data_IF_787773204850
#
_entry.id   IF_787773204850
#
_cell.length_a   1.000
_cell.length_b   1.000
_cell.length_c   1.000
_cell.angle_alpha   90.00
_cell.angle_beta   90.00
_cell.angle_gamma   90.00
#
_symmetry.space_group_name_H-M   'P 1'
#
loop_
_entity.id
_entity.type
_entity.pdbx_description
1 polymer ?
#
# COMPACT_ATOMS: atom_id res chain seq x y z
N UNK A 1 3.56 0.69 -11.60
CA UNK A 1 4.13 -0.61 -12.81
C UNK A 1 2.50 -1.67 -12.28
N UNK A 2 1.77 -1.35 -13.16
CA UNK A 2 0.89 -2.53 -13.45
C UNK A 2 1.41 -4.24 -12.86
N UNK A 3 0.96 -4.83 -11.89
CA UNK A 3 0.99 -5.90 -11.18
C UNK A 3 1.18 -7.18 -12.55
N UNK A 4 2.20 -7.81 -12.44
CA UNK A 4 1.99 -9.30 -13.41
C UNK A 4 1.10 -10.22 -12.47
N UNK A 5 0.53 -10.47 -13.06
CA UNK A 5 -0.65 -11.58 -12.63
C UNK A 5 -0.09 -13.27 -12.81
N UNK A 6 0.80 -12.90 -13.77
CA UNK A 6 1.66 -14.30 -13.81
C UNK A 6 2.58 -14.59 -12.72
N UNK A 7 2.80 -16.13 -12.09
CA UNK A 7 4.07 -16.49 -11.66
C UNK A 7 4.88 -16.75 -12.21
N UNK A 8 6.04 -16.19 -12.55
CA UNK A 8 7.34 -16.23 -12.67
C UNK A 8 7.52 -16.29 -14.58
N UNK A 9 7.02 -14.74 -15.05
CA UNK A 9 6.23 -14.56 -16.17
C UNK A 9 7.75 -13.78 -16.99
N UNK A 10 9.02 -13.43 -15.93
CA UNK A 10 10.50 -13.09 -16.15
C UNK A 10 11.32 -14.50 -16.42
N UNK A 11 10.94 -15.62 -15.74
CA UNK A 11 11.57 -17.00 -16.34
C UNK A 11 13.02 -16.88 -15.33
N UNK A 12 12.85 -16.30 -14.17
CA UNK A 12 13.77 -16.30 -13.25
C UNK A 12 13.98 -17.14 -12.16
N UNK A 13 12.89 -17.52 -11.77
CA UNK A 13 12.61 -19.11 -10.85
C UNK A 13 13.69 -20.02 -10.82
N UNK A 14 14.31 -20.83 -9.84
CA UNK A 14 15.17 -21.29 -9.61
C UNK A 14 14.41 -22.30 -10.29
N UNK A 15 15.02 -23.39 -11.35
CA UNK A 15 14.07 -24.79 -12.17
C UNK A 15 14.57 -25.83 -11.49
N UNK A 16 15.99 -25.87 -9.90
CA UNK A 16 16.28 -26.59 -9.27
C UNK A 16 15.30 -27.21 -8.50
N UNK A 17 14.60 -26.60 -8.11
CA UNK A 17 13.57 -26.33 -7.00
C UNK A 17 12.17 -27.62 -7.46
N UNK A 18 11.75 -26.95 -8.65
CA UNK A 18 10.48 -27.81 -9.39
C UNK A 18 10.99 -28.33 -10.75
N UNK A 19 11.94 -29.52 -10.76
CA UNK A 19 12.50 -29.35 -12.28
C UNK A 19 11.23 -30.57 -12.83
N UNK A 20 10.40 -29.44 -13.36
CA UNK A 20 9.27 -30.20 -14.23
C UNK A 20 9.76 -30.51 -15.53
N UNK A 21 9.21 -31.93 -15.83
CA UNK A 21 9.40 -32.33 -17.32
C UNK A 21 8.02 -32.62 -17.91
N UNK A 22 6.80 -32.06 -17.37
CA UNK A 22 5.68 -31.89 -17.96
C UNK A 22 5.44 -31.80 -18.74
N UNK A 23 4.65 -31.94 -19.93
CA UNK A 23 4.06 -31.33 -21.24
C UNK A 23 3.06 -31.89 -21.27
N UNK A 24 2.10 -30.76 -22.04
CA UNK A 24 0.79 -31.54 -22.31
C UNK A 24 0.86 -31.23 -24.52
N UNK A 25 1.01 -32.56 -24.84
CA UNK A 25 1.07 -33.03 -26.24
C UNK A 25 -0.12 -33.33 -26.51
N UNK A 26 -0.14 -32.18 -27.84
CA UNK A 26 -1.73 -32.46 -28.61
C UNK A 26 -1.38 -33.32 -30.49
N UNK A 27 -1.36 -34.03 -30.27
CA UNK A 27 -1.41 -34.44 -31.21
C UNK A 27 -2.76 -34.73 -32.61
N UNK A 28 -2.44 -34.98 -33.64
CA UNK A 28 -3.30 -34.61 -34.34
C UNK A 28 -4.46 -35.68 -35.12
N UNK A 29 -4.38 -37.09 -34.75
CA UNK A 29 -5.27 -38.01 -34.28
C UNK A 29 -5.79 -38.12 -33.45
N UNK A 30 -5.66 -38.07 -32.11
CA UNK A 30 -6.19 -37.92 -30.83
C UNK A 30 -5.97 -37.25 -29.46
N UNK A 31 -7.13 -37.72 -28.77
CA UNK A 31 -6.90 -36.66 -27.37
C UNK A 31 -5.32 -35.97 -26.78
N UNK A 32 -5.74 -34.75 -26.47
CA UNK A 32 -4.36 -34.29 -26.19
C UNK A 32 -4.32 -35.15 -24.79
N UNK A 33 -3.02 -35.19 -24.14
CA UNK A 33 -2.40 -36.20 -23.21
C UNK A 33 -1.32 -35.23 -22.47
N UNK A 34 -0.90 -35.67 -21.01
CA UNK A 34 0.30 -35.01 -20.74
C UNK A 34 1.27 -35.92 -20.40
N UNK A 35 2.26 -35.81 -20.51
CA UNK A 35 3.62 -36.52 -20.22
C UNK A 35 5.24 -36.21 -19.93
N UNK A 36 6.02 -36.60 -19.09
CA UNK A 36 7.32 -36.03 -18.69
C UNK A 36 7.95 -36.76 -20.02
N UNK A 37 8.95 -35.74 -20.52
CA UNK A 37 9.73 -35.80 -22.04
C UNK A 37 11.00 -35.05 -21.36
N UNK A 38 12.08 -35.82 -20.80
CA UNK A 38 13.42 -35.77 -20.87
C UNK A 38 14.00 -34.90 -20.93
N UNK A 39 14.12 -34.45 -21.95
CA UNK A 39 14.45 -32.67 -23.06
C UNK A 39 13.80 -31.54 -22.91
N UNK A 40 12.37 -31.80 -22.25
CA UNK A 40 11.33 -30.53 -22.03
C UNK A 40 11.92 -30.19 -20.97
N UNK A 41 12.48 -29.24 -20.29
CA UNK A 41 12.63 -28.62 -19.10
C UNK A 41 11.62 -27.18 -19.25
N UNK A 42 10.62 -27.63 -18.01
CA UNK A 42 9.58 -26.82 -18.22
C UNK A 42 9.31 -25.75 -17.09
N UNK A 43 9.20 -24.43 -17.33
CA UNK A 43 9.37 -23.19 -16.29
C UNK A 43 8.76 -23.85 -15.30
N UNK A 44 9.63 -23.32 -14.11
CA UNK A 44 8.52 -23.04 -13.04
C UNK A 44 7.01 -22.19 -13.05
N UNK A 45 5.98 -23.03 -12.59
CA UNK A 45 4.79 -22.04 -12.75
C UNK A 45 4.19 -22.19 -14.53
N UNK A 46 4.62 -22.61 -15.51
CA UNK A 46 4.33 -23.09 -16.90
C UNK A 46 3.70 -24.37 -17.13
N UNK A 47 3.31 -24.60 -17.55
CA UNK A 47 3.28 -26.04 -18.89
C UNK A 47 3.80 -25.73 -20.46
N UNK A 48 4.82 -26.42 -20.48
CA UNK A 48 5.00 -26.20 -22.47
C UNK A 48 4.57 -27.64 -23.04
N UNK A 49 4.08 -26.79 -23.90
CA UNK A 49 2.95 -27.67 -24.39
C UNK A 49 3.56 -27.65 -26.62
N UNK A 50 3.14 -28.58 -27.07
CA UNK A 50 3.58 -28.43 -28.32
C UNK A 50 2.39 -29.62 -29.32
N UNK A 51 1.96 -28.96 -30.05
CA UNK A 51 1.26 -29.86 -31.63
C UNK A 51 2.24 -30.95 -31.47
N UNK A 52 1.58 -32.18 -32.47
CA UNK A 52 2.47 -33.36 -32.55
C UNK A 52 1.62 -33.99 -33.75
N UNK A 53 2.22 -33.17 -35.38
CA UNK A 53 2.10 -34.24 -36.26
C UNK A 53 3.39 -34.72 -37.05
N UNK A 54 3.52 -35.78 -36.27
CA UNK A 54 4.99 -36.52 -37.38
C UNK A 54 5.50 -36.18 -38.38
N UNK A 55 6.46 -35.32 -38.62
CA UNK A 55 7.43 -34.82 -40.20
C UNK A 55 6.53 -33.45 -40.49
N UNK A 56 5.32 -33.26 -39.72
CA UNK A 56 4.71 -31.42 -39.73
C UNK A 56 5.20 -30.93 -38.48
N UNK A 57 4.86 -31.28 -37.58
CA UNK A 57 5.43 -30.63 -36.39
C UNK A 57 5.69 -31.85 -35.46
N UNK A 58 7.05 -31.52 -34.92
CA UNK A 58 7.47 -32.57 -33.92
C UNK A 58 7.78 -32.05 -32.62
N UNK A 59 8.46 -32.80 -31.68
CA UNK A 59 8.58 -32.53 -30.18
C UNK A 59 9.72 -31.69 -30.20
N UNK A 60 9.21 -30.59 -29.60
CA UNK A 60 10.22 -29.68 -28.80
C UNK A 60 11.90 -30.24 -28.03
N UNK A 61 12.49 -29.69 -28.09
CA UNK A 61 12.92 -29.31 -26.55
C UNK A 61 13.32 -27.84 -25.90
N UNK A 62 13.29 -28.27 -24.82
CA UNK A 62 13.09 -27.07 -24.19
C UNK A 62 14.11 -26.77 -22.59
N UNK A 63 14.90 -25.43 -22.72
CA UNK A 63 15.84 -25.30 -21.62
C UNK A 63 16.32 -24.04 -21.51
N UNK A 64 16.87 -23.39 -20.27
CA UNK A 64 16.92 -22.37 -19.89
C UNK A 64 17.72 -21.48 -20.92
N UNK A 65 18.05 -20.25 -21.15
CA UNK A 65 19.01 -19.64 -21.67
C UNK A 65 19.79 -18.62 -20.99
N UNK A 66 20.96 -18.56 -20.57
CA UNK A 66 21.57 -17.39 -19.40
C UNK A 66 22.54 -16.83 -19.77
N UNK A 67 21.82 -15.49 -19.45
CA UNK A 67 23.07 -13.97 -19.70
C UNK A 67 24.54 -14.17 -19.99
N UNK A 68 24.92 -15.04 -18.67
CA UNK A 68 26.81 -15.36 -18.18
C UNK A 68 27.04 -16.00 -20.28
N UNK A 69 26.56 -16.79 -20.74
CA UNK A 69 26.67 -17.72 -21.67
C UNK A 69 26.46 -16.94 -23.08
N UNK A 70 25.35 -16.09 -22.96
CA UNK A 70 25.13 -15.72 -24.20
C UNK A 70 24.08 -14.50 -24.05
N UNK A 71 24.30 -12.92 -23.59
CA UNK A 71 23.48 -11.90 -22.97
C UNK A 71 22.68 -11.64 -24.40
N UNK A 72 22.59 -11.95 -25.64
CA UNK A 72 21.69 -11.54 -26.49
C UNK A 72 20.66 -12.90 -26.67
N UNK A 73 20.69 -13.61 -25.93
CA UNK A 73 19.41 -14.47 -25.29
C UNK A 73 18.68 -14.38 -24.56
N UNK A 74 19.53 -13.39 -23.75
CA UNK A 74 18.25 -12.70 -22.26
C UNK A 74 17.48 -11.37 -22.84
N UNK A 75 16.50 -11.30 -22.60
CA UNK A 75 15.96 -9.65 -22.44
C UNK A 75 15.89 -8.63 -21.12
N UNK A 76 15.72 -9.84 -20.41
CA UNK A 76 15.75 -8.66 -18.68
C UNK A 76 17.03 -9.94 -17.85
N UNK A 77 16.91 -8.99 -16.55
CA UNK A 77 17.18 -10.54 -15.66
C UNK A 77 18.72 -11.14 -15.95
N UNK A 78 18.61 -12.28 -15.38
CA UNK A 78 19.58 -13.12 -15.48
C UNK A 78 19.58 -14.50 -16.61
N UNK A 79 18.45 -15.12 -16.95
CA UNK A 79 18.08 -15.99 -17.47
C UNK A 79 16.59 -16.04 -18.55
N UNK A 80 16.50 -16.06 -19.71
CA UNK A 80 15.02 -16.60 -20.06
C UNK A 80 14.97 -17.79 -20.56
N UNK A 81 13.95 -18.55 -21.25
CA UNK A 81 13.72 -19.72 -21.78
C UNK A 81 13.45 -19.57 -23.27
N UNK A 82 13.90 -21.22 -23.67
CA UNK A 82 14.75 -21.50 -25.06
C UNK A 82 13.87 -22.86 -25.03
N UNK A 83 13.41 -22.66 -26.48
CA UNK A 83 12.44 -23.89 -26.93
C UNK A 83 12.73 -23.58 -28.62
N UNK A 84 13.40 -25.04 -28.50
CA UNK A 84 13.70 -24.93 -29.74
C UNK A 84 13.82 -26.77 -30.80
N UNK A 85 14.16 -27.03 -31.79
CA UNK A 85 14.10 -27.99 -33.14
C UNK A 85 14.98 -27.74 -33.58
N UNK A 86 15.81 -28.91 -33.53
CA UNK A 86 16.98 -29.37 -34.64
C UNK A 86 16.80 -30.48 -35.96
N UNK A 87 16.56 -29.65 -37.20
CA UNK A 87 16.37 -30.63 -38.47
C UNK A 87 14.32 -30.89 -38.26
N UNK A 88 13.95 -29.72 -37.64
CA UNK A 88 12.22 -30.47 -37.23
C UNK A 88 11.81 -29.03 -37.47
N UNK A 89 10.17 -29.00 -37.61
CA UNK A 89 9.72 -27.75 -37.49
C UNK A 89 8.91 -28.23 -36.08
N UNK A 90 8.32 -27.08 -35.42
CA UNK A 90 7.45 -27.20 -34.27
C UNK A 90 6.19 -25.81 -34.34
N UNK A 91 5.73 -26.40 -33.42
CA UNK A 91 4.25 -25.33 -33.35
C UNK A 91 3.84 -25.76 -31.49
N UNK A 92 4.30 -24.60 -31.02
CA UNK A 92 4.73 -25.45 -29.13
C UNK A 92 4.92 -23.94 -28.87
N UNK A 93 4.79 -23.69 -27.59
CA UNK A 93 5.27 -22.66 -26.61
C UNK A 93 5.17 -23.46 -25.21
N UNK A 94 4.00 -22.28 -24.12
CA UNK A 94 4.25 -22.29 -22.99
C UNK A 94 2.58 -21.82 -22.71
N UNK A 95 1.88 -22.32 -21.56
CA UNK A 95 0.84 -21.85 -20.75
C UNK A 95 1.03 -21.68 -19.35
N UNK A 96 0.25 -20.71 -19.04
CA UNK A 96 -0.32 -21.06 -17.51
C UNK A 96 -2.09 -20.44 -17.51
N UNK A 97 -2.29 -21.31 -16.80
CA UNK A 97 -3.76 -20.56 -16.10
C UNK A 97 -3.77 -19.63 -14.39
N UNK A 98 -4.43 -18.72 -14.53
CA UNK A 98 -4.29 -17.51 -13.93
C UNK A 98 -6.00 -17.62 -13.28
N UNK A 99 -6.06 -17.52 -11.89
CA UNK A 99 -7.41 -16.92 -11.07
C UNK A 99 -7.64 -15.56 -11.61
N UNK A 100 -8.78 -15.32 -11.97
CA UNK A 100 -9.43 -13.95 -12.08
C UNK A 100 -10.51 -13.64 -12.47
N UNK A 101 -11.64 -12.48 -11.62
CA UNK A 101 -12.71 -12.61 -11.99
C UNK A 101 -13.14 -12.58 -13.30
N UNK A 102 -14.50 -13.27 -13.40
CA UNK A 102 -15.11 -12.75 -14.35
C UNK A 102 -15.36 -11.80 -15.00
N UNK A 103 -15.46 -10.98 -16.13
CA UNK A 103 -15.47 -10.00 -16.90
C UNK A 103 -14.22 -8.46 -16.43
N UNK A 104 -13.12 -9.05 -16.01
CA UNK A 104 -11.85 -8.56 -16.34
C UNK A 104 -11.28 -8.31 -17.58
N UNK A 105 -11.11 -7.33 -17.94
CA UNK A 105 -10.56 -7.04 -19.01
C UNK A 105 -9.30 -7.05 -18.70
N UNK A 106 -8.25 -7.91 -19.70
CA UNK A 106 -7.11 -8.33 -19.74
C UNK A 106 -5.99 -8.12 -20.86
N UNK A 107 -4.85 -7.66 -20.70
CA UNK A 107 -3.70 -7.88 -21.60
C UNK A 107 -2.55 -8.77 -21.67
N UNK A 108 -2.36 -9.23 -22.42
CA UNK A 108 -1.12 -9.71 -22.51
C UNK A 108 0.02 -9.59 -23.38
N UNK A 109 1.41 -9.69 -22.74
CA UNK A 109 2.52 -9.26 -24.13
C UNK A 109 3.43 -10.05 -23.71
N UNK A 110 4.45 -10.31 -24.37
CA UNK A 110 5.82 -11.03 -24.30
C UNK A 110 7.05 -10.72 -24.70
N UNK A 111 7.91 -10.38 -24.41
CA UNK A 111 8.99 -10.39 -25.27
C UNK A 111 9.73 -11.57 -25.57
N UNK A 112 9.86 -11.68 -27.10
CA UNK A 112 10.40 -12.99 -28.24
C UNK A 112 11.97 -12.56 -29.18
N UNK A 113 12.76 -13.42 -29.25
CA UNK A 113 12.77 -13.39 -30.90
C UNK A 113 13.44 -14.78 -30.86
N UNK A 114 13.87 -15.19 -32.35
CA UNK A 114 14.15 -16.06 -33.08
C UNK A 114 15.88 -16.17 -33.22
N UNK A 115 16.76 -17.57 -33.49
CA UNK A 115 17.73 -17.99 -34.77
C UNK A 115 17.28 -18.79 -35.17
N UNK A 116 17.69 -18.36 -36.31
CA UNK A 116 17.08 -19.44 -37.38
C UNK A 116 18.05 -19.82 -38.76
N UNK A 117 18.39 -20.85 -38.35
CA UNK A 117 19.70 -20.96 -39.08
C UNK A 117 19.80 -22.18 -39.78
N UNK A 118 20.42 -22.46 -41.03
CA UNK A 118 20.28 -23.71 -41.78
C UNK A 118 21.61 -23.63 -42.62
N UNK A 119 22.26 -25.34 -43.03
CA UNK A 119 23.23 -25.55 -43.65
C UNK A 119 22.83 -26.70 -44.61
N UNK A 120 23.19 -26.15 -46.54
CA UNK A 120 22.73 -27.20 -47.22
C UNK A 120 24.28 -27.04 -48.22
N UNK A 121 24.93 -28.47 -47.82
CA UNK A 121 26.24 -28.45 -48.43
C UNK A 121 26.02 -28.92 -50.20
N UNK A 122 25.22 -29.05 -50.47
CA UNK A 122 24.29 -28.88 -51.97
C UNK A 122 24.23 -27.67 -52.65
N UNK A 123 23.87 -26.61 -51.47
CA UNK A 123 23.65 -25.24 -51.89
C UNK A 123 24.03 -24.46 -50.77
N UNK A 124 25.15 -24.36 -50.86
CA UNK A 124 26.08 -23.08 -50.32
C UNK A 124 25.27 -21.87 -50.28
N UNK A 125 25.12 -21.45 -52.08
CA UNK A 125 24.88 -20.07 -51.97
C UNK A 125 23.42 -19.88 -51.07
N UNK A 126 22.76 -20.21 -50.84
CA UNK A 126 21.36 -20.32 -50.40
C UNK A 126 21.55 -20.44 -48.98
N UNK A 127 22.75 -21.15 -48.12
CA UNK A 127 22.79 -20.92 -46.79
C UNK A 127 23.95 -20.70 -46.25
N UNK A 128 24.46 -19.47 -46.50
CA UNK A 128 26.35 -18.90 -46.86
C UNK A 128 26.63 -18.94 -45.66
N UNK A 129 26.23 -19.01 -44.15
CA UNK A 129 26.68 -19.06 -43.23
C UNK A 129 25.91 -20.05 -42.15
N UNK A 130 26.50 -21.69 -42.50
CA UNK A 130 25.74 -22.26 -41.84
C UNK A 130 26.50 -22.29 -40.24
N UNK A 131 25.40 -22.66 -38.88
CA UNK A 131 25.86 -22.68 -37.58
C UNK A 131 26.78 -21.32 -36.91
N UNK A 132 26.44 -20.00 -37.91
CA UNK A 132 27.21 -18.68 -37.10
C UNK A 132 26.00 -18.15 -36.63
N UNK A 133 25.82 -18.31 -34.80
CA UNK A 133 24.72 -17.99 -33.89
C UNK A 133 24.64 -16.33 -34.09
N UNK A 134 25.44 -15.19 -35.29
CA UNK A 134 24.59 -14.26 -35.62
C UNK A 134 23.96 -14.34 -36.83
N UNK A 135 24.14 -14.97 -37.78
CA UNK A 135 22.94 -15.45 -38.98
C UNK A 135 21.87 -16.07 -38.85
N UNK A 136 20.65 -15.01 -38.94
CA UNK A 136 19.20 -16.07 -39.28
C UNK A 136 19.26 -15.80 -40.55
N UNK A 137 18.67 -17.13 -41.50
CA UNK A 137 18.29 -17.20 -42.62
C UNK A 137 17.01 -15.82 -42.47
N UNK A 138 17.09 -15.52 -43.65
CA UNK A 138 16.32 -14.55 -44.46
C UNK A 138 16.55 -12.81 -43.71
N UNK A 139 17.27 -12.56 -42.47
CA UNK A 139 17.20 -11.09 -42.23
C UNK A 139 18.75 -10.87 -41.95
N UNK A 140 19.48 -11.99 -42.47
CA UNK A 140 21.09 -12.07 -42.04
C UNK A 140 21.79 -12.05 -40.51
N UNK A 141 22.62 -10.89 -40.71
CA UNK A 141 23.10 -10.06 -39.28
C UNK A 141 22.16 -9.19 -39.06
N UNK A 142 20.95 -8.48 -39.46
CA UNK A 142 20.40 -7.80 -38.70
C UNK A 142 19.48 -8.00 -37.76
N UNK A 143 18.93 -7.28 -37.23
CA UNK A 143 17.68 -7.59 -35.89
C UNK A 143 16.76 -7.38 -37.12
N UNK A 144 15.35 -8.70 -36.79
CA UNK A 144 14.31 -8.61 -37.97
C UNK A 144 12.99 -8.16 -37.25
N UNK A 145 12.28 -7.21 -37.48
CA UNK A 145 10.68 -7.26 -37.13
C UNK A 145 9.68 -7.46 -38.28
N UNK A 146 9.35 -8.07 -38.29
CA UNK A 146 7.56 -7.78 -39.59
C UNK A 146 6.46 -8.66 -38.62
N UNK A 147 5.44 -7.83 -38.86
CA UNK A 147 4.10 -8.52 -38.90
C UNK A 147 3.65 -9.48 -39.96
N UNK A 148 2.96 -10.75 -39.36
CA UNK A 148 2.39 -11.91 -39.82
C UNK A 148 1.79 -11.23 -40.97
N UNK A 149 2.29 -12.31 -42.67
CA UNK A 149 1.69 -11.27 -43.63
C UNK A 149 2.67 -10.01 -44.18
N UNK A 150 3.41 -9.06 -43.93
CA UNK A 150 3.85 -7.89 -43.97
C UNK A 150 4.73 -8.29 -44.77
N UNK A 151 5.70 -9.46 -45.26
CA UNK A 151 6.66 -9.85 -46.04
C UNK A 151 6.15 -11.21 -46.77
N UNK A 152 6.88 -11.22 -47.65
CA UNK A 152 6.44 -12.56 -48.57
C UNK A 152 7.69 -13.05 -48.61
N UNK A 153 9.04 -12.70 -48.13
CA UNK A 153 9.98 -13.98 -48.03
C UNK A 153 9.84 -15.13 -47.32
N UNK A 154 10.60 -16.15 -47.83
CA UNK A 154 9.94 -17.53 -47.05
C UNK A 154 11.07 -17.41 -46.08
N UNK A 155 12.21 -17.17 -46.05
CA UNK A 155 13.21 -17.30 -45.09
C UNK A 155 12.61 -16.90 -43.65
N UNK A 156 12.41 -15.04 -44.42
CA UNK A 156 11.59 -14.27 -42.97
C UNK A 156 10.71 -14.97 -42.38
N UNK A 157 9.91 -15.68 -42.93
CA UNK A 157 8.22 -16.34 -42.91
C UNK A 157 8.66 -17.43 -41.90
N UNK A 158 9.73 -18.14 -41.77
CA UNK A 158 9.76 -19.35 -40.75
C UNK A 158 9.89 -19.20 -39.50
N UNK A 159 9.29 -18.28 -38.85
CA UNK A 159 9.51 -18.23 -37.63
C UNK A 159 8.70 -16.75 -36.87
N UNK A 160 7.24 -17.74 -36.59
CA UNK A 160 6.46 -16.39 -35.88
C UNK A 160 6.21 -16.85 -34.68
N UNK A 161 5.94 -15.79 -33.77
CA UNK A 161 5.44 -15.97 -32.31
C UNK A 161 4.18 -15.27 -32.06
N UNK A 162 3.71 -15.35 -31.51
CA UNK A 162 1.89 -15.41 -30.69
C UNK A 162 2.22 -15.32 -29.33
N UNK A 163 1.01 -14.45 -28.86
CA UNK A 163 0.69 -14.34 -27.82
C UNK A 163 -1.29 -14.50 -27.78
N UNK A 164 -1.53 -15.37 -26.91
CA UNK A 164 -2.78 -15.61 -26.71
C UNK A 164 -3.51 -15.75 -25.21
N UNK A 165 -5.15 -15.62 -25.51
CA UNK A 165 -5.59 -15.92 -23.97
C UNK A 165 -6.73 -16.52 -24.27
N UNK A 166 -7.08 -17.85 -23.93
CA UNK A 166 -8.55 -18.00 -23.78
C UNK A 166 -9.13 -17.57 -22.38
N UNK A 167 -10.15 -16.97 -22.22
CA UNK A 167 -10.58 -16.11 -21.82
C UNK A 167 -11.73 -17.40 -20.96
N UNK A 168 -11.92 -18.34 -21.10
CA UNK A 168 -12.61 -19.13 -20.78
C UNK A 168 -12.01 -20.29 -19.75
N UNK A 169 -10.63 -20.00 -19.87
CA UNK A 169 -9.78 -20.58 -18.91
C UNK A 169 -9.38 -22.39 -19.61
N UNK A 170 -9.93 -22.40 -21.05
CA UNK A 170 -9.42 -23.81 -21.40
C UNK A 170 -7.96 -23.83 -21.69
N UNK A 171 -7.52 -25.38 -21.73
CA UNK A 171 -5.92 -25.42 -21.63
C UNK A 171 -5.61 -26.27 -23.18
N UNK A 172 -6.25 -25.61 -24.23
CA UNK A 172 -6.12 -26.58 -25.59
C UNK A 172 -5.42 -25.08 -26.46
N UNK A 173 -4.30 -24.81 -26.47
CA UNK A 173 -4.08 -23.63 -27.95
C UNK A 173 -4.56 -23.46 -28.83
N UNK A 174 -5.22 -25.01 -29.71
CA UNK A 174 -5.92 -25.09 -30.63
C UNK A 174 -7.73 -24.62 -30.01
N UNK A 175 -7.89 -24.44 -29.27
CA UNK A 175 -9.31 -24.51 -29.83
C UNK A 175 -9.25 -23.14 -30.09
N UNK A 176 -10.49 -22.91 -30.66
CA UNK A 176 -11.16 -21.71 -31.19
C UNK A 176 -11.61 -20.56 -30.18
N UNK A 177 -11.77 -20.88 -28.80
CA UNK A 177 -12.21 -20.36 -27.76
C UNK A 177 -10.83 -18.99 -27.62
N UNK A 178 -9.91 -19.96 -27.96
CA UNK A 178 -8.64 -18.67 -27.67
C UNK A 178 -8.49 -17.53 -28.59
N UNK A 179 -8.50 -16.54 -27.88
CA UNK A 179 -8.27 -15.35 -28.74
C UNK A 179 -6.58 -14.62 -29.10
N UNK A 180 -6.47 -14.95 -29.88
CA UNK A 180 -4.80 -14.89 -30.69
C UNK A 180 -4.60 -13.06 -30.98
N UNK A 181 -3.60 -12.87 -30.46
CA UNK A 181 -3.07 -11.60 -31.08
C UNK A 181 -2.35 -11.48 -32.83
N UNK A 182 -2.05 -10.10 -33.39
CA UNK A 182 -1.46 -10.58 -34.69
C UNK A 182 0.26 -11.49 -34.41
N UNK A 183 0.44 -12.00 -35.38
CA UNK A 183 1.66 -12.70 -35.49
C UNK A 183 2.53 -12.06 -35.81
N UNK A 184 4.28 -11.98 -35.30
CA UNK A 184 5.23 -11.31 -35.60
C UNK A 184 6.44 -12.37 -35.78
N UNK A 185 7.03 -11.69 -36.66
CA UNK A 185 8.33 -12.26 -37.37
C UNK A 185 9.19 -11.59 -36.33
N UNK A 186 9.76 -12.34 -35.42
CA UNK A 186 10.98 -11.65 -34.87
C UNK A 186 11.89 -12.44 -34.96
N UNK A 187 13.37 -11.89 -35.08
CA UNK A 187 14.92 -12.08 -35.35
C UNK A 187 16.11 -11.54 -34.63
N UNK A 188 16.81 -12.06 -33.97
CA UNK A 188 18.20 -11.75 -33.62
C UNK A 188 18.53 -10.72 -32.62
N UNK A 189 17.21 -9.75 -32.63
CA UNK A 189 16.94 -9.02 -31.24
C UNK A 189 16.12 -9.37 -30.69
N UNK A 190 15.35 -9.05 -29.49
CA UNK A 190 14.17 -9.40 -28.62
C UNK A 190 13.44 -8.11 -29.20
N UNK A 191 12.13 -8.06 -29.08
CA UNK A 191 11.00 -7.69 -30.03
C UNK A 191 9.65 -8.05 -29.03
N UNK A 192 8.98 -7.02 -28.83
CA UNK A 192 8.00 -7.23 -28.23
C UNK A 192 6.59 -7.95 -28.70
N UNK A 193 6.13 -9.17 -28.91
CA UNK A 193 5.26 -9.42 -29.49
C UNK A 193 3.75 -9.41 -29.64
N UNK A 194 3.22 -9.14 -30.87
CA UNK A 194 2.05 -7.71 -30.69
C UNK A 194 1.13 -8.51 -29.24
N UNK A 195 0.30 -7.47 -28.24
CA UNK A 195 0.06 -8.01 -27.40
C UNK A 195 -1.66 -8.51 -27.81
N UNK A 196 -2.13 -9.04 -27.17
CA UNK A 196 -3.95 -8.93 -26.90
C UNK A 196 -4.56 -8.73 -26.34
N UNK A 197 -5.79 -8.50 -25.96
CA UNK A 197 -6.49 -7.60 -25.46
C UNK A 197 -8.03 -8.90 -25.27
N UNK A 198 -8.76 -9.55 -24.28
CA UNK A 198 -9.63 -9.67 -24.22
C UNK A 198 -10.50 -9.78 -22.78
N UNK A 199 -11.43 -10.09 -22.55
CA UNK A 199 -12.22 -10.30 -20.99
C UNK A 199 -12.67 -11.75 -20.64
N UNK A 200 -12.14 -11.66 -19.52
CA UNK A 200 -12.00 -12.88 -18.83
C UNK A 200 -13.86 -13.62 -19.15
N UNK A 201 -13.88 -14.88 -18.99
CA UNK A 201 -15.38 -15.44 -18.80
C UNK A 201 -15.77 -16.31 -18.13
N UNK A 202 -14.71 -16.69 -17.28
CA UNK A 202 -14.71 -17.57 -16.35
C UNK A 202 -14.01 -16.81 -14.88
N UNK A 203 -13.76 -17.73 -13.61
CA UNK A 203 -12.72 -17.73 -12.88
C UNK A 203 -11.19 -17.90 -13.05
N UNK A 204 -10.91 -17.74 -13.93
CA UNK A 204 -9.57 -18.77 -14.60
C UNK A 204 -9.96 -18.08 -15.99
N UNK A 205 -8.01 -17.84 -16.11
CA UNK A 205 -8.02 -17.94 -18.04
C UNK A 205 -6.60 -18.58 -17.92
N UNK A 206 -6.98 -18.97 -19.42
CA UNK A 206 -5.75 -19.58 -19.67
C UNK A 206 -4.46 -18.59 -20.56
N UNK A 207 -3.32 -18.17 -20.46
CA UNK A 207 -2.28 -17.55 -21.32
C UNK A 207 -1.87 -18.53 -22.28
N UNK A 208 -1.23 -17.74 -23.68
CA UNK A 208 -0.11 -18.79 -23.97
C UNK A 208 0.88 -18.06 -24.68
N UNK A 209 2.13 -18.60 -24.39
CA UNK A 209 2.85 -17.96 -25.78
C UNK A 209 3.31 -19.38 -26.67
N UNK A 210 3.50 -18.87 -28.29
CA UNK A 210 3.63 -19.70 -28.98
C UNK A 210 4.58 -19.42 -30.00
N UNK A 211 5.05 -19.78 -30.33
CA UNK A 211 6.18 -20.26 -31.17
C UNK A 211 5.78 -21.08 -32.21
N UNK A 212 6.38 -21.04 -33.93
CA UNK A 212 5.74 -21.47 -34.78
C UNK A 212 6.99 -21.47 -35.89
N UNK A 213 6.96 -22.60 -37.05
CA UNK A 213 7.97 -23.11 -38.22
C UNK A 213 7.49 -23.35 -39.00
N UNK A 214 7.58 -22.59 -40.16
CA UNK A 214 7.47 -23.53 -41.50
C UNK A 214 8.39 -24.45 -42.23
N UNK A 215 9.76 -23.83 -41.61
CA UNK A 215 10.93 -24.88 -42.37
C UNK A 215 11.53 -25.51 -41.35
N UNK A 216 12.01 -27.31 -41.87
CA UNK A 216 12.87 -28.00 -40.88
C UNK A 216 14.27 -27.32 -40.75
N UNK A 217 14.73 -25.74 -40.78
CA UNK A 217 15.95 -25.29 -40.27
C UNK A 217 17.23 -26.50 -39.31
N UNK A 218 17.68 -26.83 -39.30
CA UNK A 218 18.94 -26.94 -38.68
C UNK A 218 18.56 -26.78 -37.27
N UNK A 219 18.75 -25.20 -37.32
CA UNK A 219 18.28 -24.33 -35.94
C UNK A 219 17.12 -23.64 -36.25
N UNK A 220 16.26 -23.96 -35.14
CA UNK A 220 15.40 -23.46 -34.90
C UNK A 220 14.66 -23.22 -33.69
N UNK A 221 14.80 -21.61 -33.19
CA UNK A 221 15.50 -21.65 -31.71
C UNK A 221 14.46 -20.36 -31.24
N UNK A 222 13.64 -20.56 -30.77
CA UNK A 222 12.83 -19.31 -30.01
C UNK A 222 13.44 -19.28 -28.31
N UNK A 223 13.34 -17.98 -28.30
CA UNK A 223 13.39 -17.25 -27.08
C UNK A 223 12.98 -16.49 -26.82
N UNK A 224 11.73 -16.62 -25.65
CA UNK A 224 11.13 -16.08 -24.52
C UNK A 224 11.54 -15.18 -23.56
N UNK A 225 11.37 -14.04 -23.11
CA UNK A 225 11.29 -13.45 -21.89
C UNK A 225 10.19 -11.92 -21.66
N UNK A 226 10.13 -11.80 -20.14
CA UNK A 226 9.35 -10.26 -19.77
C UNK A 226 7.85 -10.88 -20.24
N UNK A 227 7.51 -12.36 -19.70
CA UNK A 227 5.91 -12.18 -20.00
C UNK A 227 5.15 -11.52 -18.98
N UNK A 228 4.08 -11.06 -19.49
CA UNK A 228 3.47 -10.30 -18.60
C UNK A 228 1.44 -9.96 -18.88
N UNK A 229 0.96 -10.75 -18.27
CA UNK A 229 -0.47 -10.41 -18.16
C UNK A 229 -1.32 -9.34 -17.07
N UNK A 230 -1.86 -8.09 -17.40
CA UNK A 230 -2.05 -7.25 -16.49
C UNK A 230 -3.80 -7.31 -16.70
N UNK A 231 -4.36 -6.82 -15.84
CA UNK A 231 -6.03 -6.21 -16.06
C UNK A 231 -5.74 -4.48 -16.41
N UNK A 232 -6.84 -4.80 -17.60
CA UNK A 232 -6.56 -3.50 -18.38
C UNK A 232 -7.92 -2.26 -17.77
N UNK A 233 -7.13 -1.31 -17.39
CA UNK A 233 -8.19 -0.43 -16.52
C UNK A 233 -8.83 -0.64 -14.81
N UNK A 234 -7.74 -1.55 -14.49
CA UNK A 234 -7.66 -1.23 -13.01
C UNK A 234 -5.85 -0.81 -13.09
N UNK A 235 -6.16 0.69 -13.29
CA UNK A 235 -5.17 1.88 -12.40
C UNK A 235 -4.53 0.27 -11.22
N UNK A 236 -3.15 1.07 -11.53
CA UNK A 236 -2.23 0.84 -10.09
C UNK A 236 -3.11 1.57 -9.00
N UNK A 237 -3.65 0.94 -8.09
CA UNK A 237 -4.02 1.49 -7.05
C UNK A 237 -2.89 1.58 -6.36
N UNK A 238 -2.32 2.76 -6.13
CA UNK A 238 -1.48 3.08 -5.50
C UNK A 238 -1.67 2.91 -3.55
N UNK A 239 -0.61 1.87 -3.28
CA UNK A 239 -0.94 1.32 -2.05
C UNK A 239 -2.03 2.35 -0.90
N UNK A 240 -2.91 2.25 -0.53
CA UNK A 240 -3.14 3.09 0.41
C UNK A 240 -2.52 3.50 1.39
N UNK A 241 -2.51 4.49 1.76
CA UNK A 241 -1.67 4.85 2.96
C UNK A 241 -2.69 6.06 3.50
N UNK A 242 -2.50 5.42 4.80
CA UNK A 242 -3.38 6.40 6.06
C UNK A 242 -2.63 7.24 7.01
N UNK A 243 -2.44 8.25 6.95
CA UNK A 243 -1.72 9.56 8.18
C UNK A 243 -2.27 9.53 8.93
N UNK A 244 -2.25 9.50 10.33
CA UNK A 244 -2.49 9.78 11.42
C UNK A 244 -1.76 11.15 12.06
N UNK A 245 -1.96 11.75 13.28
CA UNK A 245 -1.09 12.35 14.24
C UNK A 245 -1.56 12.65 15.02
N UNK A 246 -1.18 13.11 16.66
CA UNK A 246 -1.06 13.30 17.92
C UNK A 246 -0.39 13.79 18.41
N UNK A 247 -0.82 15.25 19.30
CA UNK A 247 -2.58 15.07 19.42
C UNK A 247 -3.37 15.70 18.68
N UNK A 248 -4.34 15.64 18.73
CA UNK A 248 -5.10 16.15 17.20
C UNK A 248 -5.69 17.57 17.27
N UNK A 249 -5.21 18.12 18.39
CA UNK A 249 -5.33 19.93 18.47
C UNK A 249 -3.77 20.03 19.23
N UNK A 250 -2.36 20.15 18.09
CA UNK A 250 -1.16 20.75 18.64
C UNK A 250 -1.01 21.53 19.51
N UNK A 251 -0.59 22.10 19.86
CA UNK A 251 -0.02 23.20 20.86
C UNK A 251 1.54 24.13 20.91
N UNK A 252 2.02 24.81 20.69
CA UNK A 252 2.92 25.57 20.71
C UNK A 252 3.94 25.02 21.99
N UNK A 253 5.01 24.62 22.04
CA UNK A 253 5.22 23.73 22.52
C UNK A 253 5.38 22.11 23.04
N UNK A 254 4.39 22.12 22.22
CA UNK A 254 4.12 20.08 22.60
C UNK A 254 5.02 19.44 21.29
N UNK A 255 5.01 18.13 21.30
CA UNK A 255 6.00 17.33 20.07
C UNK A 255 4.47 16.94 20.03
N UNK A 256 4.37 16.40 18.70
CA UNK A 256 3.54 15.31 17.71
C UNK A 256 4.67 14.01 17.24
N UNK A 257 3.77 13.55 17.69
CA UNK A 257 3.65 11.81 16.75
C UNK A 257 2.97 11.81 15.73
N UNK A 258 3.87 11.45 14.35
CA UNK A 258 2.81 11.05 13.25
C UNK A 258 3.11 10.14 13.08
N UNK A 259 2.04 8.90 12.12
CA UNK A 259 2.04 7.19 12.02
C UNK A 259 1.15 7.60 10.78
N UNK A 260 2.29 6.83 9.63
CA UNK A 260 1.52 6.69 8.54
C UNK A 260 1.38 5.02 8.54
N UNK A 261 0.70 4.27 7.98
CA UNK A 261 0.20 3.13 8.01
C UNK A 261 -0.54 2.51 6.87
N UNK A 262 -0.17 1.54 6.15
CA UNK A 262 -0.85 0.55 4.65
C UNK A 262 -0.65 -0.63 5.07
N UNK A 263 -1.58 -1.27 4.41
CA UNK A 263 -1.87 -3.37 4.55
C UNK A 263 -0.39 -3.50 3.25
N UNK A 264 -0.13 -2.38 2.55
CA UNK A 264 1.09 -2.89 1.49
C UNK A 264 2.10 -2.43 2.05
N UNK A 265 3.45 -3.79 2.11
CA UNK A 265 4.78 -3.24 2.45
C UNK A 265 5.31 -2.40 1.79
N UNK A 266 5.99 -1.42 2.39
CA UNK A 266 6.41 -0.40 1.79
C UNK A 266 8.32 0.23 1.94
N UNK A 267 9.05 0.54 1.08
CA UNK A 267 10.42 0.16 1.13
C UNK A 267 10.73 2.24 1.19
N UNK A 268 11.72 2.53 2.06
CA UNK A 268 12.41 3.90 1.56
C UNK A 268 11.62 5.60 2.20
N UNK A 269 10.87 4.52 3.51
CA UNK A 269 9.47 5.45 3.53
C UNK A 269 10.29 6.84 4.30
N UNK A 270 9.82 7.83 3.93
CA UNK A 270 10.38 9.68 4.33
C UNK A 270 8.85 9.73 4.93
N UNK A 271 8.81 11.01 5.85
CA UNK A 271 7.95 11.50 6.82
C UNK A 271 8.60 13.22 6.89
N UNK A 272 7.65 14.07 6.41
CA UNK A 272 8.28 15.42 6.38
C UNK A 272 7.59 16.35 7.12
N UNK A 273 7.74 16.65 7.67
CA UNK A 273 6.18 18.19 8.19
C UNK A 273 7.39 19.58 7.75
N UNK A 274 6.47 20.29 7.24
CA UNK A 274 6.99 21.73 7.16
C UNK A 274 6.02 22.40 8.21
N UNK A 275 6.54 23.30 8.03
CA UNK A 275 6.11 24.38 9.12
C UNK A 275 5.46 25.30 8.50
N UNK A 276 4.18 26.64 8.58
CA UNK A 276 3.78 27.21 7.83
C UNK A 276 4.58 28.34 7.61
N UNK A 277 5.91 28.52 8.15
CA UNK A 277 7.28 29.36 7.54
C UNK A 277 7.89 28.58 6.31
N UNK A 278 7.86 27.45 5.83
CA UNK A 278 8.08 26.63 5.04
C UNK A 278 9.46 25.93 5.65
N UNK A 279 9.70 26.25 6.59
CA UNK A 279 10.88 25.70 7.32
C UNK A 279 10.49 24.07 7.32
N UNK A 280 11.32 23.52 7.68
CA UNK A 280 11.34 21.40 7.97
C UNK A 280 11.24 21.93 9.51
N UNK A 281 10.56 20.59 10.03
CA UNK A 281 10.23 20.46 11.59
C UNK A 281 11.22 19.36 11.42
N UNK A 282 12.26 19.42 12.52
CA UNK A 282 13.14 17.90 13.12
C UNK A 282 12.23 16.75 13.87
N UNK A 283 12.78 16.11 12.83
CA UNK A 283 12.38 14.75 13.44
C UNK A 283 12.85 13.87 14.04
N UNK A 284 12.65 12.67 14.75
CA UNK A 284 13.26 11.81 15.64
C UNK A 284 13.69 10.62 14.82
N UNK A 285 13.73 9.60 15.07
CA UNK A 285 14.06 8.31 14.32
C UNK A 285 12.96 7.79 14.16
N UNK A 286 12.72 7.41 12.53
CA UNK A 286 11.75 6.40 12.28
C UNK A 286 11.51 5.21 12.55
N UNK A 287 10.50 4.66 13.34
CA UNK A 287 10.49 3.25 14.06
C UNK A 287 9.64 2.71 13.50
N UNK A 288 9.45 1.48 13.16
CA UNK A 288 8.56 0.38 12.29
C UNK A 288 8.25 -0.54 12.76
N UNK A 289 7.22 -0.45 12.23
CA UNK A 289 5.96 -1.81 13.45
C UNK A 289 5.07 -2.24 12.57
N UNK A 290 4.02 -3.00 13.27
CA UNK A 290 3.00 -4.02 13.02
C UNK A 290 1.83 -3.76 13.61
N UNK A 291 0.76 -3.54 13.41
CA UNK A 291 -0.72 -3.32 14.22
C UNK A 291 -1.60 -4.74 13.46
N UNK A 292 -1.90 -5.45 13.84
CA UNK A 292 -2.83 -6.54 12.78
C UNK A 292 -2.03 -6.76 11.56
N UNK A 293 -2.64 -6.58 10.72
CA UNK A 293 -2.57 -6.29 9.07
C UNK A 293 -1.63 -5.24 8.72
N UNK A 294 -1.47 -4.37 9.32
CA UNK A 294 -0.93 -2.90 9.12
C UNK A 294 0.61 -2.91 9.24
N UNK A 295 1.09 -2.23 8.29
CA UNK A 295 2.64 -1.75 8.71
C UNK A 295 2.79 -0.31 8.78
N UNK A 296 2.98 -0.17 10.14
CA UNK A 296 3.11 1.16 10.38
C UNK A 296 4.74 1.62 10.69
N UNK A 297 4.48 3.41 10.53
CA UNK A 297 5.87 3.75 10.31
C UNK A 297 5.84 4.79 11.20
N UNK A 298 6.48 5.39 12.29
CA UNK A 298 5.86 6.84 13.41
C UNK A 298 7.75 7.17 13.87
N UNK A 299 7.34 8.71 13.84
CA UNK A 299 8.14 8.95 14.06
C UNK A 299 7.30 10.39 15.31
N UNK A 300 8.47 11.03 16.09
CA UNK A 300 7.80 12.26 16.91
C UNK A 300 8.62 13.67 16.27
N UNK A 301 8.36 14.33 16.38
CA UNK A 301 8.68 15.94 16.28
C UNK A 301 9.70 16.52 17.32
N UNK A 302 10.54 17.55 16.85
CA UNK A 302 10.45 18.34 18.12
C UNK A 302 9.56 19.44 18.53
N UNK A 303 9.71 19.70 19.84
CA UNK A 303 8.57 20.80 20.03
C UNK A 303 8.04 22.07 18.84
N UNK A 304 7.00 22.24 18.71
CA UNK A 304 6.35 23.08 17.95
C UNK A 304 6.35 24.42 18.41
N UNK A 305 7.07 25.09 17.38
CA UNK A 305 7.44 26.70 17.69
C UNK A 305 6.88 27.60 16.90
N UNK A 306 5.95 27.01 15.93
CA UNK A 306 5.23 28.29 14.99
C UNK A 306 3.91 28.00 15.01
N UNK A 307 3.00 29.10 14.60
CA UNK A 307 1.38 29.01 14.82
C UNK A 307 0.71 28.94 13.20
N UNK A 308 0.27 28.08 13.20
CA UNK A 308 -0.78 27.64 11.88
C UNK A 308 -0.56 26.40 11.63
N UNK A 309 -0.95 26.80 9.72
CA UNK A 309 -1.07 25.59 9.41
C UNK A 309 0.55 24.55 9.07
N UNK A 310 0.85 23.73 9.36
CA UNK A 310 1.85 22.44 9.08
C UNK A 310 1.17 21.73 7.93
N UNK A 311 1.97 21.25 7.21
CA UNK A 311 1.98 20.10 6.77
C UNK A 311 2.56 19.04 6.73
N UNK A 312 1.88 17.54 6.76
CA UNK A 312 2.48 16.50 6.73
C UNK A 312 2.89 15.64 5.11
N UNK A 313 3.64 15.61 4.57
CA UNK A 313 4.03 14.72 4.04
C UNK A 313 5.04 13.45 3.93
N UNK A 314 4.52 12.34 3.81
CA UNK A 314 4.87 10.75 3.87
C UNK A 314 4.96 10.16 2.15
N UNK A 315 6.48 9.57 1.93
CA UNK A 315 6.94 9.73 0.17
C UNK A 315 7.14 8.03 0.95
N UNK A 316 6.91 7.19 -0.37
CA UNK A 316 7.89 5.56 -0.34
C UNK A 316 8.47 5.34 -1.62
N UNK A 317 8.99 4.36 -1.90
CA UNK A 317 9.06 3.98 -3.24
C UNK A 317 8.06 3.58 -4.05
N UNK A 318 8.49 3.61 -5.03
CA UNK A 318 6.88 3.73 -6.02
C UNK A 318 5.85 4.73 -6.56
N UNK A 319 6.16 5.62 -5.71
CA UNK A 319 5.22 6.97 -6.26
C UNK A 319 4.32 6.69 -5.69
N UNK A 320 4.50 6.47 -4.44
CA UNK A 320 3.35 6.95 -3.24
C UNK A 320 3.91 8.01 -2.30
N UNK A 321 2.55 8.99 -2.78
CA UNK A 321 2.73 10.32 -1.51
C UNK A 321 1.58 10.62 -1.09
N UNK A 322 1.38 10.72 0.25
CA UNK A 322 0.40 11.21 0.82
C UNK A 322 0.83 12.39 1.56
N UNK A 323 -0.59 13.15 1.88
CA UNK A 323 -0.19 14.68 2.29
C UNK A 323 -1.26 14.89 3.22
N UNK A 324 -0.73 14.90 4.36
CA UNK A 324 -1.72 15.63 5.20
C UNK A 324 -1.55 16.65 6.20
N UNK A 325 -2.26 17.48 7.22
CA UNK A 325 -1.98 18.93 7.64
C UNK A 325 -2.50 18.73 9.25
N UNK A 326 -2.45 19.77 10.03
CA UNK A 326 -2.42 20.02 11.22
C UNK A 326 -2.61 21.49 11.62
N UNK A 327 -2.76 22.39 12.31
CA UNK A 327 -3.04 23.80 12.65
C UNK A 327 -2.64 23.81 14.11
N UNK A 328 -1.22 24.32 14.32
CA UNK A 328 -0.87 24.64 15.60
C UNK A 328 -1.22 25.59 16.38
N UNK A 329 -1.85 26.09 17.88
CA UNK A 329 -2.28 27.29 18.09
C UNK A 329 -1.77 27.51 19.62
N UNK A 330 -1.65 28.31 19.71
CA UNK A 330 -0.99 28.38 21.22
C UNK A 330 -1.86 28.11 22.27
N UNK A 331 -0.80 27.70 23.15
CA UNK A 331 -1.42 26.71 24.88
C UNK A 331 -2.47 27.85 25.55
N UNK A 332 -3.91 28.32 25.82
CA UNK A 332 -4.31 28.84 25.93
C UNK A 332 -4.18 28.41 27.72
N UNK A 333 -3.82 29.96 28.67
CA UNK A 333 -3.44 29.66 29.85
C UNK A 333 -4.59 29.80 30.34
N UNK A 334 -5.10 28.08 31.06
CA UNK A 334 -6.00 28.80 32.22
C UNK A 334 -5.97 29.77 33.16
N UNK A 335 -6.80 30.03 33.62
CA UNK A 335 -7.02 31.22 34.70
C UNK A 335 -6.39 30.56 35.77
N UNK A 336 -5.82 30.81 36.82
CA UNK A 336 -5.43 30.73 38.20
C UNK A 336 -7.23 31.10 38.83
N UNK A 337 -7.55 29.87 39.50
CA UNK A 337 -9.00 29.80 40.38
C UNK A 337 -10.17 29.47 39.64
N UNK A 338 -9.74 29.12 38.16
CA UNK A 338 -11.15 27.89 37.40
C UNK A 338 -11.50 27.17 38.20
N UNK A 339 -12.69 26.41 38.05
CA UNK A 339 -13.40 25.46 38.69
C UNK A 339 -13.08 24.46 37.70
N UNK A 340 -12.61 23.04 37.90
CA UNK A 340 -12.93 21.82 37.10
C UNK A 340 -14.34 21.96 36.36
N UNK A 341 -15.26 22.37 37.38
CA UNK A 341 -16.78 22.11 36.91
C UNK A 341 -17.70 23.34 37.64
N UNK A 342 -18.17 24.01 36.88
CA UNK A 342 -19.51 25.40 37.37
C UNK A 342 -20.22 24.56 38.77
N UNK A 343 -19.70 24.88 39.75
CA UNK A 343 -21.18 25.22 41.24
C UNK A 343 -21.18 26.39 41.50
N UNK A 344 -22.29 26.51 42.76
CA UNK A 344 -22.63 27.55 43.77
C UNK A 344 -22.17 26.95 44.96
N UNK A 345 -21.04 27.76 44.98
CA UNK A 345 -20.77 27.86 46.60
C UNK A 345 -21.29 28.86 47.52
N UNK A 346 -21.33 28.56 48.82
CA UNK A 346 -22.24 29.10 49.87
C UNK A 346 -20.43 28.89 51.33
N UNK A 347 -20.12 29.84 52.02
CA UNK A 347 -19.34 30.03 52.48
C UNK A 347 -20.04 30.89 53.94
N UNK A 348 -20.23 29.95 55.20
CA UNK A 348 -20.29 30.39 56.35
C UNK A 348 -19.51 31.06 57.10
N UNK A 349 -19.43 32.21 57.18
CA UNK A 349 -18.15 33.34 57.66
C UNK A 349 -17.76 33.26 58.98
N UNK A 350 -17.06 32.39 59.99
CA UNK A 350 -17.42 32.94 61.45
C UNK A 350 -16.41 34.28 61.90
N UNK A 351 -17.11 34.81 62.83
CA UNK A 351 -15.85 35.76 63.74
C UNK A 351 -14.65 35.45 64.07
N UNK A 352 -13.72 36.35 64.57
CA UNK A 352 -12.41 35.79 65.23
C UNK A 352 -12.87 35.09 66.58
N UNK A 353 -13.88 35.67 67.43
CA UNK A 353 -13.70 35.29 68.28
C UNK A 353 -14.59 33.87 68.60
N UNK A 354 -15.02 33.33 67.34
CA UNK A 354 -15.71 32.07 67.23
C UNK A 354 -14.84 30.67 67.50
N UNK A 355 -15.13 29.97 68.71
CA UNK A 355 -14.63 28.17 69.07
C UNK A 355 -15.73 27.30 68.58
N UNK A 356 -15.85 26.01 68.40
CA UNK A 356 -15.44 25.03 68.36
C UNK A 356 -16.97 24.98 67.62
N UNK A 357 -17.69 25.17 69.16
CA UNK A 357 -19.13 25.04 69.46
C UNK A 357 -20.04 26.22 68.28
N UNK A 358 -19.47 26.85 68.01
CA UNK A 358 -19.86 27.62 66.55
C UNK A 358 -19.73 27.38 65.05
N UNK A 359 -18.42 26.12 65.01
CA UNK A 359 -18.21 25.65 64.11
C UNK A 359 -19.22 24.65 63.77
N UNK A 360 -19.70 23.97 64.96
CA UNK A 360 -20.48 22.80 65.10
C UNK A 360 -22.02 23.23 64.89
N UNK A 361 -21.96 24.14 65.53
CA UNK A 361 -23.43 24.29 64.84
C UNK A 361 -23.60 24.60 63.35
N UNK A 362 -22.50 25.46 62.58
CA UNK A 362 -22.96 25.26 61.37
C UNK A 362 -22.95 24.43 60.84
N UNK A 363 -21.56 23.08 61.10
CA UNK A 363 -21.96 21.54 60.17
C UNK A 363 -22.84 20.89 60.89
N UNK A 364 -23.66 21.06 62.04
CA UNK A 364 -24.98 20.28 62.35
C UNK A 364 -26.14 21.06 61.48
N UNK A 365 -26.10 22.01 61.09
CA UNK A 365 -27.28 22.65 60.47
C UNK A 365 -26.92 22.76 58.97
N UNK A 366 -25.88 22.53 57.84
CA UNK A 366 -26.21 22.81 56.84
C UNK A 366 -25.40 21.89 56.14
N UNK A 367 -24.13 20.51 56.83
CA UNK A 367 -23.33 19.78 56.25
C UNK A 367 -24.04 19.06 55.54
N UNK A 368 -25.13 18.38 56.17
CA UNK A 368 -25.89 17.48 55.46
C UNK A 368 -27.23 17.52 54.64
N UNK A 369 -27.67 18.71 54.30
CA UNK A 369 -28.43 19.14 53.36
C UNK A 369 -27.71 20.09 52.45
N UNK A 370 -27.08 21.01 52.40
CA UNK A 370 -26.77 21.56 51.74
C UNK A 370 -24.70 21.83 51.10
N UNK A 371 -24.46 21.30 52.11
CA UNK A 371 -22.56 21.08 52.18
C UNK A 371 -21.91 22.44 52.15
N UNK A 372 -22.56 23.30 53.19
CA UNK A 372 -21.29 24.38 52.99
C UNK A 372 -20.23 24.51 53.60
N UNK A 373 -19.49 25.38 52.93
CA UNK A 373 -17.95 25.93 53.29
C UNK A 373 -18.03 26.65 54.71
N UNK A 374 -17.26 26.41 55.21
CA UNK A 374 -16.94 26.84 56.72
C UNK A 374 -15.52 27.12 57.15
N UNK A 375 -15.38 28.50 57.65
CA UNK A 375 -14.32 29.11 58.18
C UNK A 375 -14.29 30.90 58.30
N UNK A 376 -12.88 31.17 58.46
CA UNK A 376 -12.66 32.12 59.40
C UNK A 376 -12.22 33.36 58.64
N UNK A 377 -11.57 33.09 57.34
CA UNK A 377 -11.03 33.50 56.24
C UNK A 377 -12.71 34.74 55.66
N UNK A 378 -12.04 35.70 55.31
CA UNK A 378 -13.01 36.57 54.24
C UNK A 378 -12.00 36.14 53.02
N UNK A 379 -11.27 36.10 53.04
CA UNK A 379 -10.55 36.05 51.33
C UNK A 379 -11.21 34.41 50.83
N UNK A 380 -10.41 33.71 51.71
CA UNK A 380 -11.40 32.66 51.71
C UNK A 380 -12.86 32.34 50.87
N UNK A 381 -13.66 32.85 52.02
CA UNK A 381 -15.43 33.03 51.65
C UNK A 381 -15.13 33.83 49.94
N UNK A 382 -14.18 34.75 49.49
CA UNK A 382 -14.39 35.62 48.52
C UNK A 382 -13.62 35.01 47.13
N UNK A 383 -12.83 34.43 47.68
CA UNK A 383 -11.91 34.15 46.06
C UNK A 383 -12.49 32.67 44.96
N UNK A 384 -12.30 32.71 43.84
CA UNK A 384 -12.76 31.94 43.32
C UNK A 384 -13.30 32.20 41.71
N UNK A 385 -13.29 32.00 40.48
CA UNK A 385 -14.05 32.02 39.53
C UNK A 385 -15.22 31.21 39.63
N UNK A 386 -16.18 31.34 40.30
CA UNK A 386 -17.76 30.63 40.61
C UNK A 386 -18.27 31.67 39.98
N UNK A 387 -19.49 31.51 39.23
CA UNK A 387 -20.65 31.99 38.85
C UNK A 387 -21.32 32.78 39.88
N UNK A 388 -21.47 31.61 40.90
CA UNK A 388 -22.28 32.11 42.29
C UNK A 388 -21.32 31.85 44.09
N UNK A 389 -20.81 33.08 44.18
CA UNK A 389 -20.00 32.97 45.30
C UNK A 389 -20.76 33.69 46.94
N UNK A 390 -21.44 32.79 47.22
CA UNK A 390 -22.44 33.42 48.20
C UNK A 390 -21.41 33.30 49.80
N UNK A 391 -22.31 34.20 50.57
CA UNK A 391 -21.12 34.49 52.10
C UNK A 391 -22.41 34.66 52.77
N UNK A 392 -22.40 34.18 53.76
CA UNK A 392 -23.08 34.11 55.10
C UNK A 392 -22.51 34.18 56.25
N UNK A 393 -22.09 35.45 56.64
CA UNK A 393 -21.35 36.15 57.72
C UNK A 393 -22.03 36.30 58.96
N UNK A 394 -21.59 35.11 60.01
CA UNK A 394 -21.66 35.23 61.41
C UNK A 394 -21.60 36.30 62.24
N UNK A 395 -22.58 37.32 63.12
CA UNK A 395 -22.15 38.24 63.98
C UNK A 395 -20.66 39.25 63.22
N UNK A 396 -21.21 39.52 61.98
CA UNK A 396 -20.51 40.90 61.65
C UNK A 396 -20.00 41.98 62.21
N UNK A 397 -20.99 42.08 63.28
CA UNK A 397 -20.32 43.20 64.13
C UNK A 397 -19.02 42.81 65.15
N UNK A 398 -18.48 41.48 65.25
CA UNK A 398 -17.53 40.98 65.82
C UNK A 398 -16.13 41.08 65.08
N UNK A 399 -15.78 41.54 63.39
CA UNK A 399 -14.94 41.70 62.60
C UNK A 399 -14.92 43.15 62.71
N UNK A 400 -13.03 42.98 62.86
CA UNK A 400 -12.97 44.66 62.91
C UNK A 400 -12.90 45.64 61.47
N UNK A 401 -13.24 45.36 61.03
CA UNK A 401 -13.79 45.63 59.46
C UNK A 401 -15.16 45.66 59.09
N UNK A 402 -16.08 46.20 58.41
CA UNK A 402 -16.84 46.58 57.67
C UNK A 402 -16.81 44.82 56.51
N UNK A 403 -17.46 43.92 56.77
CA UNK A 403 -17.49 42.79 55.60
C UNK A 403 -18.11 43.51 54.68
N UNK A 404 -19.20 44.06 54.80
CA UNK A 404 -20.26 44.00 53.30
C UNK A 404 -19.23 45.16 52.42
N UNK A 405 -18.48 46.06 52.79
CA UNK A 405 -17.65 47.10 51.78
C UNK A 405 -16.39 45.82 51.78
N UNK A 406 -15.98 45.72 52.46
CA UNK A 406 -14.48 44.81 51.99
C UNK A 406 -14.89 43.54 51.09
N UNK A 407 -16.18 42.43 51.02
CA UNK A 407 -16.61 41.67 49.83
C UNK A 407 -16.74 42.99 48.72
N UNK A 408 -17.31 43.59 48.67
CA UNK A 408 -17.61 44.65 47.41
C UNK A 408 -16.53 45.44 46.79
N UNK A 409 -15.35 45.64 47.52
CA UNK A 409 -14.55 46.33 47.24
C UNK A 409 -13.15 45.21 46.49
N UNK A 410 -13.38 44.23 47.34
CA UNK A 410 -12.04 43.21 46.66
C UNK A 410 -12.36 42.21 46.20
N UNK A 411 -13.61 41.45 46.54
CA UNK A 411 -14.06 40.05 45.71
C UNK A 411 -15.84 40.52 45.36
N UNK A 412 -16.29 41.54 43.94
CA UNK A 412 -17.17 41.96 43.55
C UNK A 412 -17.75 40.50 43.18
N UNK A 413 -19.02 40.82 43.32
CA UNK A 413 -20.06 40.06 43.01
C UNK A 413 -20.78 38.79 44.10
N UNK A 414 -19.58 38.97 44.94
CA UNK A 414 -20.27 38.01 46.42
C UNK A 414 -21.75 38.36 46.18
N UNK A 415 -22.47 37.15 46.63
CA UNK A 415 -23.68 37.25 47.31
C UNK A 415 -23.50 37.28 48.99
N UNK A 416 -23.86 38.89 49.54
CA UNK A 416 -23.59 38.71 51.06
C UNK A 416 -24.80 38.61 51.90
N UNK A 417 -25.25 37.76 52.72
CA UNK A 417 -25.74 37.65 53.59
C UNK A 417 -25.66 37.51 55.08
N UNK A 418 -25.47 38.88 56.26
CA UNK A 418 -25.51 38.60 57.22
C UNK A 418 -26.53 38.12 58.53
N UNK A 419 -26.15 37.14 59.52
CA UNK A 419 -26.73 36.73 60.63
C UNK A 419 -26.03 37.08 61.71
N UNK A 420 -27.36 37.53 62.22
CA UNK A 420 -26.83 37.74 64.03
C UNK A 420 -27.27 36.37 65.04
N UNK A 421 -26.26 36.03 65.96
CA UNK A 421 -26.76 35.12 66.74
C UNK A 421 -26.13 35.14 68.22
N UNK A 422 -26.61 34.89 69.37
CA UNK A 422 -26.11 35.49 70.89
C UNK A 422 -25.62 33.82 71.00
N UNK A 423 -25.50 32.87 70.53
CA UNK A 423 -25.10 31.76 71.03
C UNK A 423 -25.35 30.59 69.73
N UNK A 424 -24.54 29.32 70.15
CA UNK A 424 -24.56 28.29 68.67
C UNK A 424 -25.46 27.95 68.81
N UNK A 425 -26.64 27.87 69.84
CA UNK A 425 -27.91 26.71 69.81
C UNK A 425 -28.99 28.24 68.12
N UNK A 426 -28.76 29.22 68.83
CA UNK A 426 -29.59 30.54 67.58
C UNK A 426 -29.55 30.19 66.64
N UNK A 427 -27.59 29.73 66.31
CA UNK A 427 -26.98 29.71 65.13
C UNK A 427 -27.54 28.77 64.39
N UNK A 428 -27.66 27.68 64.95
CA UNK A 428 -28.33 26.52 64.23
C UNK A 428 -29.44 26.18 63.91
N UNK A 429 -30.32 27.16 64.79
CA UNK A 429 -31.74 27.45 64.43
C UNK A 429 -32.10 28.48 63.50
N UNK A 430 -30.98 29.65 63.04
CA UNK A 430 -31.37 30.31 62.28
C UNK A 430 -31.06 29.91 60.80
N UNK A 431 -29.89 29.27 61.01
CA UNK A 431 -28.92 28.25 59.36
C UNK A 431 -29.96 27.24 59.34
N UNK A 432 -30.97 26.96 59.86
CA UNK A 432 -32.21 25.60 59.50
C UNK A 432 -32.75 26.36 58.41
N UNK A 433 -33.37 27.57 58.53
CA UNK A 433 -34.23 28.38 58.20
C UNK A 433 -34.01 29.05 56.63
N UNK A 434 -32.89 29.27 56.70
CA UNK A 434 -31.80 30.47 55.52
C UNK A 434 -32.11 28.80 54.31
#
# INVERSE_FOLDING_TARGET
>A
MSRNLLENGEFEANWGEKKSHRCLIFPKDSAPYEKDVGNIFTPPGWITWFHHDPGQWDQPEVRDAWKQHDPRRVHSGQKAILLFTFFRRHDAGFLQQVPIAPGTPLKLAAWAHAWSNHSDQNNLAKFPHPDDPMWSEGVGYGAGFALEGETQDDNWRNFTFYVGIDPTGGTNPLASTVVWGTGAHIYNEYAQVPSVETTAQGDTVTVFVRSKTLWPFKHNDAYWDDALLTAVGQADEKPEVRLNFWPSEPKIGEVIQVEARSLAPLSDVQIVVTQPSGAKLTLGSLTTGRDDQWHTWTMKSASLNERGLHEIVFQASGDVRVTSGFESVQAQVEGRGDPREQYQRTYVLLPPGANSAWALAVVDSTWDQERYTIGSSADDAGIGDLNVRRVIAVNPENWPTDLKAFFDEHYPGVEYQAVKADNPQELRNKLRRL
#
